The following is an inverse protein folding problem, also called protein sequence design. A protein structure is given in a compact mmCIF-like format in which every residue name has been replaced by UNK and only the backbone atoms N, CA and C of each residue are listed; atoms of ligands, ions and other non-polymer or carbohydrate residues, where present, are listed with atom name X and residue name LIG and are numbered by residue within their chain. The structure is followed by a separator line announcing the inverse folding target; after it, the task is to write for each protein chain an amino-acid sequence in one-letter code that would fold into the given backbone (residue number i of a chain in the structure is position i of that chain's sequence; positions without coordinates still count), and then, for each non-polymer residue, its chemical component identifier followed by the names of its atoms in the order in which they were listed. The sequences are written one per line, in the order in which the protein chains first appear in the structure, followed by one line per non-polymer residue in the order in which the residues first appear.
data_IF_342069804859
#
_entry.id   IF_342069804859
#
_cell.length_a   1.000
_cell.length_b   1.000
_cell.length_c   1.000
_cell.angle_alpha   90.00
_cell.angle_beta   90.00
_cell.angle_gamma   90.00
#
_symmetry.space_group_name_H-M   'P 1'
#
loop_
_entity.id
_entity.type
_entity.pdbx_description
1 polymer ?
#
# COMPACT_ATOMS: atom_id res chain seq x y z
N UNK A 1 -2.71 -1.51 13.22
CA UNK A 1 -2.71 -2.54 12.88
C UNK A 1 -1.60 -2.87 12.22
N UNK A 2 -0.44 -3.58 11.66
CA UNK A 2 0.55 -4.11 11.07
C UNK A 2 0.09 -5.00 9.63
N UNK A 3 0.76 -4.46 8.65
CA UNK A 3 0.41 -5.71 7.60
C UNK A 3 1.64 -5.67 6.86
N UNK A 4 2.51 -7.00 6.34
CA UNK A 4 3.81 -7.49 6.53
C UNK A 4 3.95 -7.85 5.33
N UNK A 5 2.53 -8.35 4.42
CA UNK A 5 2.55 -8.93 3.26
C UNK A 5 0.91 -8.84 3.04
N UNK A 6 0.59 -8.73 1.75
CA UNK A 6 -0.90 -9.08 0.95
C UNK A 6 -0.97 -10.25 1.06
N UNK A 7 -1.75 -11.14 1.38
CA UNK A 7 -2.05 -12.95 1.21
C UNK A 7 -3.63 -12.48 0.47
N UNK A 8 -4.18 -13.22 0.22
CA UNK A 8 -5.80 -13.40 -0.79
C UNK A 8 -6.72 -13.04 0.70
N UNK A 9 -6.82 -13.54 2.02
CA UNK A 9 -7.46 -13.70 3.07
C UNK A 9 -7.09 -12.58 3.87
N UNK A 10 -6.43 -11.37 3.58
CA UNK A 10 -5.21 -10.32 4.19
C UNK A 10 -6.69 -9.41 4.74
N UNK A 11 -7.92 -9.20 3.07
CA UNK A 11 -8.71 -8.27 3.67
C UNK A 11 -9.28 -8.71 4.55
N UNK A 12 -10.04 -9.77 5.23
CA UNK A 12 -10.63 -10.49 6.09
C UNK A 12 -10.24 -10.18 7.46
N UNK A 13 -8.62 -10.33 7.41
CA UNK A 13 -7.88 -10.12 8.59
C UNK A 13 -7.82 -9.05 9.01
N UNK A 14 -8.02 -8.06 8.07
CA UNK A 14 -7.91 -6.28 8.26
C UNK A 14 -9.18 -6.11 8.99
N UNK A 15 -10.50 -6.35 8.39
CA UNK A 15 -11.49 -6.25 8.96
C UNK A 15 -12.04 -6.82 10.21
N UNK A 16 -11.63 -8.43 10.63
CA UNK A 16 -11.90 -8.78 11.78
C UNK A 16 -10.59 -7.88 13.01
N UNK A 17 -9.63 -7.69 12.69
CA UNK A 17 -8.84 -6.64 13.24
C UNK A 17 -9.31 -5.30 13.83
N UNK A 18 -9.97 -4.55 12.10
CA UNK A 18 -10.99 -2.97 12.74
C UNK A 18 -11.90 -3.18 14.02
N UNK A 19 -12.72 -4.50 12.86
CA UNK A 19 -13.56 -4.87 14.29
C UNK A 19 -13.50 -4.78 15.47
N UNK A 20 -12.76 -5.58 15.79
CA UNK A 20 -12.10 -5.85 17.72
C UNK A 20 -11.99 -4.41 18.07
N UNK A 21 -10.90 -3.66 17.16
CA UNK A 21 -10.58 -2.68 17.83
C UNK A 21 -11.67 -1.45 18.10
N UNK A 22 -12.83 -1.46 17.10
CA UNK A 22 -14.09 -0.39 16.95
C UNK A 22 -14.80 -0.32 18.35
N UNK A 23 -14.68 -1.40 18.94
CA UNK A 23 -14.78 -1.64 20.54
C UNK A 23 -14.44 -0.82 21.43
N UNK A 24 -13.83 0.01 20.98
CA UNK A 24 -12.83 0.97 21.95
C UNK A 24 -12.82 2.28 21.72
N UNK A 25 -13.90 2.73 21.50
CA UNK A 25 -14.04 4.25 20.76
C UNK A 25 -12.52 5.01 20.33
N UNK A 26 -12.01 4.52 19.74
CA UNK A 26 -11.17 4.79 19.10
C UNK A 26 -10.98 6.30 18.11
N UNK A 27 -9.99 6.97 18.94
CA UNK A 27 -9.77 8.23 18.10
C UNK A 27 -8.80 8.36 16.87
N UNK A 28 -7.65 7.29 16.77
CA UNK A 28 -6.90 7.37 15.67
C UNK A 28 -6.58 5.68 15.30
N UNK A 29 -5.84 5.55 14.37
CA UNK A 29 -5.53 4.09 13.35
C UNK A 29 -4.11 4.43 12.90
N UNK A 30 -3.03 4.09 13.36
CA UNK A 30 -1.75 3.31 12.50
C UNK A 30 -2.07 2.45 11.85
N UNK A 31 -1.84 2.39 10.41
CA UNK A 31 -1.34 1.07 9.21
C UNK A 31 -0.22 1.38 9.38
N UNK A 32 0.68 -0.14 9.59
CA UNK A 32 1.96 -0.21 9.64
C UNK A 32 2.03 -0.85 8.26
N UNK A 33 2.34 -0.40 7.18
CA UNK A 33 2.76 -1.30 5.90
C UNK A 33 4.52 -1.08 5.36
N UNK A 34 5.19 -0.54 6.38
CA UNK A 34 6.50 -0.37 6.39
C UNK A 34 6.96 -2.01 6.23
N UNK A 35 8.21 -2.27 5.33
CA UNK A 35 8.83 -3.66 4.56
C UNK A 35 7.77 -4.51 3.86
N UNK A 36 6.31 -3.86 3.43
CA UNK A 36 5.44 -4.46 3.26
C UNK A 36 5.40 -4.81 1.31
N UNK A 37 6.48 -5.95 0.49
CA UNK A 37 6.61 -6.13 -0.38
C UNK A 37 5.43 -6.04 -1.58
N UNK A 38 4.03 -5.98 -1.14
CA UNK A 38 2.42 -6.21 -1.78
C UNK A 38 2.13 -7.21 -1.39
N UNK A 39 1.50 -7.94 -2.72
CA UNK A 39 1.06 -9.39 -2.83
C UNK A 39 -0.10 -9.26 -3.32
N UNK A 40 -1.37 -9.62 -3.18
CA UNK A 40 -2.72 -9.92 -3.79
C UNK A 40 -3.59 -8.61 -3.82
N UNK A 41 -3.47 -8.31 -5.01
CA UNK A 41 -4.33 -6.69 -5.66
C UNK A 41 -5.63 -6.64 -5.19
N UNK A 42 -5.98 -7.80 -5.33
CA UNK A 42 -7.82 -8.01 -4.49
C UNK A 42 -7.62 -7.76 -3.04
N UNK A 43 -6.61 -8.49 -2.45
CA UNK A 43 -7.08 -8.24 -0.53
C UNK A 43 -6.24 -6.60 -0.47
N UNK A 44 -5.27 -5.80 -1.11
CA UNK A 44 -5.02 -4.69 -0.76
C UNK A 44 -6.25 -3.63 -1.51
N UNK A 45 -7.01 -4.21 -2.47
CA UNK A 45 -8.13 -3.25 -2.75
C UNK A 45 -9.49 -3.24 -1.68
N UNK A 46 -9.36 -4.58 -0.87
CA UNK A 46 -10.32 -5.12 -0.03
C UNK A 46 -9.86 -4.30 1.25
N UNK A 47 -8.44 -3.92 1.99
CA UNK A 47 -8.44 -3.43 2.75
C UNK A 47 -8.57 -2.15 2.73
N UNK A 48 -8.18 -1.38 1.27
CA UNK A 48 -8.78 0.03 0.91
C UNK A 48 -10.10 0.17 0.76
N UNK A 49 -11.42 -0.88 1.11
CA UNK A 49 -12.74 -0.61 1.38
C UNK A 49 -13.15 -0.44 2.16
N UNK A 50 -12.13 -1.29 3.34
CA UNK A 50 -12.67 -0.74 4.84
C UNK A 50 -12.48 0.91 4.85
N UNK A 51 -11.68 1.71 4.65
CA UNK A 51 -11.56 3.16 4.66
C UNK A 51 -11.75 4.28 3.90
N UNK A 52 -12.18 3.77 2.33
CA UNK A 52 -12.75 4.42 1.21
C UNK A 52 -13.97 4.10 1.24
N UNK A 53 -14.82 4.65 0.67
CA UNK A 53 -16.37 4.56 -0.09
C UNK A 53 -16.58 3.40 -1.28
N UNK A 54 -17.60 2.83 -1.63
CA UNK A 54 -17.84 2.03 -3.15
C UNK A 54 -18.06 3.54 -3.85
N UNK A 55 -17.23 2.72 -5.29
CA UNK A 55 -16.54 3.64 -6.19
C UNK A 55 -15.74 4.87 -6.49
N UNK A 56 -14.97 4.48 -4.89
CA UNK A 56 -13.59 5.77 -4.94
C UNK A 56 -12.65 4.47 -5.56
N UNK A 57 -11.80 5.78 -6.53
CA UNK A 57 -10.48 5.52 -6.99
C UNK A 57 -9.56 4.89 -6.48
N UNK A 58 -9.06 3.60 -6.44
CA UNK A 58 -8.30 2.87 -5.97
C UNK A 58 -6.82 3.09 -6.87
N UNK A 59 -6.93 2.99 -7.69
CA UNK A 59 -5.94 3.72 -8.79
C UNK A 59 -5.77 3.28 -9.90
N UNK A 60 -5.24 3.20 -11.09
CA UNK A 60 -5.64 3.06 -12.60
C UNK A 60 -3.88 1.91 -12.97
N UNK A 61 -4.12 1.33 -13.92
CA UNK A 61 -3.45 0.58 -14.57
C UNK A 61 -3.72 0.64 -15.95
N UNK A 62 -2.60 1.14 -16.50
CA UNK A 62 -1.94 1.08 -17.93
C UNK A 62 -1.60 -0.12 -18.79
N UNK A 63 -2.08 -0.69 -19.38
CA UNK A 63 -1.73 -1.68 -20.09
C UNK A 63 -0.60 -1.59 -21.46
N UNK A 64 0.03 -2.64 -21.70
CA UNK A 64 1.00 -2.10 -23.25
C UNK A 64 0.45 -1.79 -23.95
N UNK A 65 -1.10 -1.75 -24.56
CA UNK A 65 -1.50 -1.21 -25.73
C UNK A 65 -2.07 0.58 -25.29
N UNK A 66 -1.40 0.53 -24.31
CA UNK A 66 -1.59 2.09 -23.50
C UNK A 66 -3.22 2.45 -22.83
N UNK A 67 -3.99 1.06 -23.15
CA UNK A 67 -5.64 1.98 -22.57
C UNK A 67 -5.18 1.53 -21.02
N UNK A 68 -6.03 3.06 -20.50
CA UNK A 68 -5.71 3.13 -18.66
C UNK A 68 -6.83 2.40 -18.37
N UNK A 69 -7.24 1.50 -17.66
CA UNK A 69 -8.31 0.96 -16.87
C UNK A 69 -8.38 1.31 -15.22
N UNK A 70 -9.74 2.14 -14.48
CA UNK A 70 -10.11 2.58 -13.73
C UNK A 70 -10.03 1.54 -12.71
N UNK A 71 -9.15 1.15 -11.44
CA UNK A 71 -9.98 0.35 -10.51
C UNK A 71 -10.86 0.82 -9.42
N UNK A 72 -11.75 0.94 -9.13
CA UNK A 72 -12.38 1.32 -7.96
C UNK A 72 -13.06 0.15 -6.82
N UNK A 73 -12.76 0.84 -5.74
CA UNK A 73 -13.47 -0.19 -4.34
C UNK A 73 -14.86 -0.63 -4.85
N UNK A 74 -14.81 -2.06 -4.47
CA UNK A 74 -15.84 -2.37 -4.93
C UNK A 74 -17.66 -2.21 -3.52
N UNK A 75 -18.45 -2.45 -3.96
CA UNK A 75 -19.47 -2.72 -2.88
C UNK A 75 -18.77 -3.86 -1.66
N UNK A 76 -19.04 -3.28 -0.34
CA UNK A 76 -18.96 -3.74 0.77
C UNK A 76 -19.66 -3.82 1.90
N UNK A 77 -20.94 -4.40 2.37
CA UNK A 77 -22.03 -4.23 2.94
C UNK A 77 -21.44 -4.29 4.30
N UNK A 78 -20.20 -4.83 4.70
CA UNK A 78 -20.07 -4.85 6.21
C UNK A 78 -18.90 -3.90 6.50
N UNK A 79 -18.96 -2.94 5.39
CA UNK A 79 -17.52 -2.23 5.84
C UNK A 79 -18.20 -1.06 7.46
N UNK A 80 -17.31 -1.27 7.75
CA UNK A 80 -17.20 -0.71 9.56
C UNK A 80 -17.17 0.92 9.09
N UNK A 81 -17.92 1.65 10.02
CA UNK A 81 -18.40 2.96 10.36
C UNK A 81 -16.70 3.86 10.86
N UNK A 82 -15.76 4.01 9.94
CA UNK A 82 -14.52 4.84 10.30
C UNK A 82 -14.47 6.06 10.15
N UNK A 83 -15.54 6.92 9.97
CA UNK A 83 -15.24 8.05 8.88
C UNK A 83 -14.83 8.91 9.66
N UNK A 84 -14.90 9.17 10.82
CA UNK A 84 -14.18 9.76 11.72
C UNK A 84 -12.72 9.67 12.32
N UNK A 85 -12.08 8.62 12.00
CA UNK A 85 -11.24 7.48 12.65
C UNK A 85 -10.14 8.12 12.28
N UNK A 86 -9.05 9.13 12.60
CA UNK A 86 -7.90 9.46 11.83
C UNK A 86 -7.21 8.54 11.81
N UNK A 87 -6.68 8.60 10.38
CA UNK A 87 -5.80 7.19 10.02
C UNK A 87 -3.99 7.66 9.52
N UNK A 88 -3.44 6.95 10.24
CA UNK A 88 -1.81 7.52 10.09
C UNK A 88 -1.23 6.13 9.01
N UNK A 89 -0.63 6.32 8.01
CA UNK A 89 0.13 5.23 7.42
C UNK A 89 1.69 5.30 7.81
N UNK A 90 1.96 4.10 7.93
CA UNK A 90 3.65 4.25 8.32
C UNK A 90 3.61 3.64 7.03
N UNK A 91 5.06 4.03 6.26
CA UNK A 91 5.75 3.76 4.78
C UNK A 91 7.22 3.89 5.00
N UNK A 92 7.99 3.00 4.44
CA UNK A 92 8.89 3.33 4.52
C UNK A 92 9.78 2.40 2.48
N UNK A 93 11.22 2.82 2.62
CA UNK A 93 11.66 2.67 1.51
C UNK A 93 11.31 0.89 0.80
N UNK A 94 11.32 0.03 1.33
CA UNK A 94 10.64 -1.24 1.26
C UNK A 94 9.39 -1.51 0.73
N UNK A 95 8.51 -0.79 1.23
CA UNK A 95 7.37 -0.56 1.05
C UNK A 95 7.51 -0.50 -0.55
N UNK A 96 6.51 -1.74 -1.41
CA UNK A 96 6.30 -1.70 -2.36
C UNK A 96 5.27 -2.26 -3.02
N UNK A 97 4.72 -1.78 -4.37
CA UNK A 97 3.68 -2.56 -5.27
C UNK A 97 2.34 -2.20 -4.73
N UNK A 98 1.74 -3.44 -4.36
CA UNK A 98 0.02 -3.26 -3.71
C UNK A 98 0.14 -2.62 -2.37
N UNK A 99 1.31 -2.55 -1.31
CA UNK A 99 1.00 -1.80 -0.73
C UNK A 99 1.44 0.19 -0.69
N UNK A 100 1.96 0.28 -1.70
CA UNK A 100 2.20 1.70 -2.95
C UNK A 100 0.82 1.80 -3.44
N UNK A 101 0.52 1.49 -3.45
CA UNK A 101 -0.95 1.48 -4.34
C UNK A 101 -1.98 2.11 -3.01
N UNK A 102 -2.09 0.78 -2.09
CA UNK A 102 -3.03 0.98 -0.85
C UNK A 102 -2.84 2.60 0.13
N UNK A 103 -1.34 2.61 -0.07
CA UNK A 103 -1.04 4.15 1.05
C UNK A 103 -1.13 5.46 -0.19
N UNK A 104 -1.49 5.58 -1.56
CA UNK A 104 -1.55 6.50 -2.73
C UNK A 104 -3.20 6.66 -2.35
N UNK A 105 -3.91 5.37 -2.77
CA UNK A 105 -5.39 5.77 -2.51
C UNK A 105 -5.91 6.32 -1.01
N UNK A 106 -5.35 5.84 -0.03
CA UNK A 106 -5.63 6.20 1.00
C UNK A 106 -5.48 8.19 1.32
N UNK A 107 -3.94 7.99 0.89
CA UNK A 107 -3.58 9.42 0.92
C UNK A 107 -4.54 10.49 -0.36
N UNK A 108 -4.46 10.56 -1.73
CA UNK A 108 -5.10 10.90 -2.62
C UNK A 108 -6.25 10.78 -2.24
N UNK A 109 -7.49 10.21 -1.46
CA UNK A 109 -8.46 10.49 -1.08
C UNK A 109 -8.98 11.59 0.15
N UNK A 110 -7.51 11.92 0.76
CA UNK A 110 -7.47 12.85 1.92
C UNK A 110 -8.18 12.03 3.26
N UNK A 111 -8.05 9.94 3.18
CA UNK A 111 -8.43 9.49 4.63
C UNK A 111 -7.13 9.29 5.01
N UNK A 112 -6.23 9.43 4.82
CA UNK A 112 -5.02 9.14 5.55
C UNK A 112 -3.90 10.12 5.13
N UNK A 113 -3.18 10.32 6.64
CA UNK A 113 -1.82 11.13 6.52
C UNK A 113 -0.51 10.04 5.67
N UNK A 114 0.59 10.22 5.54
CA UNK A 114 1.52 8.94 5.20
C UNK A 114 2.56 9.33 6.00
N UNK A 115 3.21 8.64 7.01
CA UNK A 115 4.46 9.08 7.45
C UNK A 115 5.50 8.18 7.42
N UNK A 116 6.70 8.41 7.34
CA UNK A 116 8.04 7.94 7.02
C UNK A 116 9.30 8.08 5.69
N UNK A 117 9.43 7.36 5.42
CA UNK A 117 10.08 7.81 3.92
C UNK A 117 10.36 7.42 2.79
N UNK A 118 10.35 7.58 1.88
CA UNK A 118 9.97 7.24 0.07
C UNK A 118 10.19 6.05 -0.07
N UNK A 119 9.02 5.07 -0.79
CA UNK A 119 8.68 4.13 -0.93
C UNK A 119 9.49 3.38 -2.15
N UNK A 120 9.09 2.44 -2.19
CA UNK A 120 10.21 1.47 -3.46
C UNK A 120 10.14 1.97 -5.10
N UNK A 121 8.84 2.71 -5.08
CA UNK A 121 8.41 2.99 -6.39
C UNK A 121 8.56 1.70 -7.48
N UNK A 122 8.12 0.34 -7.14
CA UNK A 122 7.75 -0.97 -7.91
C UNK A 122 5.79 -1.13 -8.14
N UNK A 123 5.80 -0.46 -8.93
CA UNK A 123 4.55 -0.43 -8.85
C UNK A 123 3.57 -1.02 -10.62
N UNK A 124 4.70 -2.08 -11.16
CA UNK A 124 4.94 -2.74 -12.44
C UNK A 124 3.96 -4.03 -12.38
N UNK A 125 2.88 -4.69 -12.94
CA UNK A 125 2.95 -5.95 -13.17
C UNK A 125 3.71 -6.75 -14.13
N UNK A 126 4.02 -7.62 -13.05
CA UNK A 126 5.11 -8.45 -14.24
C UNK A 126 4.28 -10.40 -14.56
N UNK A 127 4.96 -10.48 -15.64
CA UNK A 127 3.96 -12.27 -16.41
C UNK A 127 5.42 -12.63 -16.67
N UNK A 128 4.75 -13.89 -16.43
CA UNK A 128 6.20 -14.80 -16.36
C UNK A 128 5.66 -15.48 -18.28
N UNK A 129 6.41 -15.36 -19.09
CA UNK A 129 6.55 -16.24 -20.30
C UNK A 129 7.49 -17.19 -20.87
N UNK A 130 7.09 -18.35 -20.63
CA UNK A 130 7.35 -19.51 -20.76
C UNK A 130 7.82 -19.47 -22.46
N UNK A 131 9.49 -19.42 -22.75
CA UNK A 131 9.57 -19.49 -24.20
C UNK A 131 10.06 -20.83 -24.94
N UNK A 132 9.74 -21.09 -26.01
CA UNK A 132 9.64 -22.63 -26.50
C UNK A 132 11.11 -23.45 -26.83
N UNK A 133 11.96 -22.43 -26.17
CA UNK A 133 13.81 -23.40 -25.84
C UNK A 133 13.50 -23.93 -24.67
N UNK A 134 12.22 -23.99 -23.46
CA UNK A 134 12.26 -24.03 -21.99
C UNK A 134 12.89 -23.08 -20.94
N UNK A 135 13.74 -21.96 -21.68
CA UNK A 135 13.76 -20.42 -20.63
C UNK A 135 12.31 -20.05 -20.48
N UNK A 136 12.37 -18.80 -19.42
CA UNK A 136 11.32 -17.99 -19.18
C UNK A 136 11.76 -16.60 -19.65
N UNK A 137 10.80 -15.31 -19.10
CA UNK A 137 11.27 -14.00 -19.37
C UNK A 137 10.10 -13.46 -17.92
N UNK A 138 10.61 -12.65 -17.60
CA UNK A 138 9.68 -12.42 -16.53
C UNK A 138 9.73 -10.41 -17.34
N UNK A 139 8.59 -10.56 -17.75
CA UNK A 139 8.24 -8.72 -18.64
C UNK A 139 7.51 -8.03 -17.68
N UNK A 140 7.58 -6.96 -17.51
CA UNK A 140 6.19 -5.83 -17.25
C UNK A 140 4.98 -5.67 -18.42
N UNK A 141 4.14 -5.64 -17.74
CA UNK A 141 3.08 -6.13 -18.17
C UNK A 141 2.11 -5.02 -18.55
N UNK A 142 2.05 -4.08 -17.06
CA UNK A 142 1.24 -2.96 -16.86
C UNK A 142 2.18 -2.25 -16.09
N UNK A 143 1.61 -0.42 -16.09
CA UNK A 143 1.88 0.22 -14.95
C UNK A 143 0.78 0.80 -14.33
N UNK A 144 0.99 0.76 -12.94
CA UNK A 144 -0.05 1.13 -11.94
C UNK A 144 0.31 3.02 -11.53
N UNK A 145 -0.62 3.57 -11.52
CA UNK A 145 -0.94 5.02 -11.29
C UNK A 145 -1.61 5.21 -9.88
N UNK A 146 -1.48 6.45 -9.00
CA UNK A 146 -2.58 6.83 -7.89
C UNK A 146 -3.28 7.07 -8.31
N UNK A 147 -4.08 7.39 -7.66
CA UNK A 147 -5.26 8.30 -7.61
C UNK A 147 -5.71 9.62 -8.45
N UNK A 148 -4.66 10.14 -8.55
CA UNK A 148 -4.07 11.47 -8.90
C UNK A 148 -3.26 11.45 -10.06
N UNK A 149 -3.39 10.00 -10.70
CA UNK A 149 -2.51 10.08 -12.02
C UNK A 149 -1.00 9.83 -11.80
N UNK A 150 -0.66 9.92 -10.59
CA UNK A 150 0.96 10.02 -10.69
C UNK A 150 1.03 8.53 -10.92
N UNK A 151 2.75 8.04 -11.74
CA UNK A 151 3.42 7.17 -12.32
C UNK A 151 4.04 6.74 -10.73
N UNK A 152 4.08 5.54 -9.83
CA UNK A 152 4.53 5.56 -9.12
C UNK A 152 5.72 4.60 -9.61
N UNK A 153 6.08 4.28 -10.50
CA UNK A 153 7.15 3.41 -11.34
C UNK A 153 8.51 4.09 -11.01
N UNK A 154 9.46 3.73 -10.53
CA UNK A 154 10.79 4.03 -10.05
C UNK A 154 10.69 5.75 -9.18
N UNK A 155 9.60 6.36 -9.09
CA UNK A 155 9.75 7.51 -7.92
C UNK A 155 9.03 7.48 -6.78
N UNK A 156 8.55 6.01 -6.81
CA UNK A 156 7.95 5.65 -5.38
C UNK A 156 6.92 6.93 -4.54
N UNK A 157 6.09 6.49 -3.44
CA UNK A 157 5.28 7.71 -2.52
C UNK A 157 6.16 8.14 -2.39
N UNK A 158 6.37 9.98 -2.13
CA UNK A 158 6.84 10.30 -0.81
C UNK A 158 5.85 10.85 0.24
N UNK A 159 5.74 10.48 1.06
CA UNK A 159 4.93 10.67 2.65
C UNK A 159 4.71 12.24 2.70
N UNK A 160 3.64 12.48 3.79
CA UNK A 160 3.53 14.08 3.80
C UNK A 160 4.30 14.46 5.08
N UNK A 161 4.76 13.51 5.90
CA UNK A 161 5.44 14.31 6.95
C UNK A 161 6.62 13.21 6.83
N UNK A 162 7.75 13.44 6.53
CA UNK A 162 9.00 12.39 6.46
C UNK A 162 9.51 12.73 7.82
N UNK A 163 10.27 10.44 8.20
CA UNK A 163 10.47 10.39 9.49
C UNK A 163 11.56 9.78 9.40
N UNK A 164 12.85 10.03 9.39
CA UNK A 164 13.89 9.17 9.26
C UNK A 164 14.29 8.55 10.69
N UNK A 165 14.30 7.14 10.63
CA UNK A 165 14.58 6.34 11.92
C UNK A 165 16.48 6.97 12.30
N UNK A 166 16.44 7.57 13.44
CA UNK A 166 17.78 7.92 13.85
C UNK A 166 18.21 7.15 14.67
N UNK A 167 17.67 5.48 13.98
CA UNK A 167 18.55 3.99 14.58
C UNK A 167 20.07 4.12 14.24
N UNK A 168 20.93 3.94 15.04
CA UNK A 168 22.57 3.75 14.91
C UNK A 168 23.30 4.91 14.18
N UNK A 169 23.78 5.93 14.82
CA UNK A 169 25.32 6.46 15.37
C UNK A 169 25.40 6.81 16.13
N UNK A 170 24.78 5.82 17.14
CA UNK A 170 25.44 5.60 18.16
C UNK A 170 26.66 4.26 17.74
N UNK A 171 27.78 4.44 16.84
CA UNK A 171 29.02 3.53 17.17
C UNK A 171 29.48 3.61 18.60
N UNK A 172 29.39 2.31 19.84
CA UNK A 172 30.03 2.20 20.65
C UNK A 172 31.60 2.49 20.57
N UNK A 173 31.79 3.41 20.82
CA UNK A 173 33.20 4.33 21.23
C UNK A 173 33.59 3.31 22.53
N UNK A 174 34.07 2.18 22.06
CA UNK A 174 35.00 1.51 23.30
C UNK A 174 36.33 2.27 23.20
N UNK A 175 36.16 3.70 24.42
CA UNK A 175 38.35 3.46 24.51
C UNK A 175 38.47 2.49 25.57
N UNK A 176 39.54 1.44 25.03
CA UNK A 176 40.66 1.20 25.71
C UNK A 176 41.70 1.54 26.04
N UNK A 177 41.40 1.88 27.33
CA UNK A 177 42.77 2.62 28.13
C UNK A 177 43.73 0.70 28.47
#
# INVERSE_FOLDING_TARGET
VRISRFRDNTGEQVFAALESLNRFDLLALVLDIRTNPGGSPEAAKETAGQFLPEGAVFGYVERRDGRRVELTIDPNEDRLDLDDLLVAVLVNEETSREAETLAAALRDSGRATLFGTTTFGNASAYEFVELSNGSAMYLPVSRRYTPSGKLLERSGLTPDVEVISVAETEGYGGESQ
#
